data_IF_386306448663
#
_entry.id   IF_386306448663
#
_cell.length_a   1.000
_cell.length_b   1.000
_cell.length_c   1.000
_cell.angle_alpha   90.00
_cell.angle_beta   90.00
_cell.angle_gamma   90.00
#
_symmetry.space_group_name_H-M   'P 1'
#
loop_
_entity.id
_entity.type
_entity.pdbx_description
1 polymer ?
#
# COMPACT_ATOMS: atom_id res chain seq x y z
N UNK A 1 14.61 61.21 33.44
CA UNK A 1 13.68 62.04 32.63
C UNK A 1 13.84 62.11 30.96
N UNK A 2 15.20 62.47 30.85
CA UNK A 2 15.87 63.28 29.13
C UNK A 2 15.78 61.57 28.26
N UNK A 3 15.98 60.40 28.85
CA UNK A 3 16.39 59.35 28.11
C UNK A 3 14.45 59.01 27.50
N UNK A 4 13.52 58.87 28.12
CA UNK A 4 12.04 58.71 28.15
C UNK A 4 11.61 60.02 27.48
N UNK A 5 11.72 61.15 27.32
CA UNK A 5 11.52 62.17 26.15
C UNK A 5 11.73 61.89 25.02
N UNK A 6 13.16 61.38 25.19
CA UNK A 6 13.91 61.06 23.61
C UNK A 6 13.30 60.12 23.08
N UNK A 7 12.75 58.81 23.84
CA UNK A 7 11.97 57.55 23.02
C UNK A 7 10.53 57.79 22.82
N UNK A 8 10.11 58.89 23.89
CA UNK A 8 8.62 59.19 23.49
C UNK A 8 9.09 59.96 21.89
N UNK A 9 9.83 60.96 22.09
CA UNK A 9 10.06 61.86 20.69
C UNK A 9 9.95 60.96 19.26
N UNK A 10 11.20 60.14 19.41
CA UNK A 10 11.54 59.29 19.08
C UNK A 10 10.16 58.34 18.11
N UNK A 11 9.09 58.25 19.03
CA UNK A 11 8.00 56.88 18.45
C UNK A 11 7.21 57.98 17.68
N UNK A 12 7.39 58.90 18.21
CA UNK A 12 5.98 60.26 17.84
C UNK A 12 6.19 60.96 16.45
N UNK A 13 7.79 60.66 16.21
CA UNK A 13 8.53 60.89 15.04
C UNK A 13 7.89 60.04 14.12
N UNK A 14 8.09 58.38 14.18
CA UNK A 14 7.51 57.33 13.58
C UNK A 14 6.02 57.05 13.46
N UNK A 15 5.33 57.89 14.00
CA UNK A 15 4.25 58.01 13.80
C UNK A 15 3.41 58.80 12.80
N UNK A 16 4.67 60.15 12.67
CA UNK A 16 4.03 60.93 11.98
C UNK A 16 4.85 60.95 10.47
N UNK A 17 5.98 59.76 10.32
CA UNK A 17 6.79 59.52 8.94
C UNK A 17 5.61 58.20 8.33
N UNK A 18 4.76 58.07 9.37
CA UNK A 18 3.89 56.50 8.83
C UNK A 18 2.44 56.86 8.55
N UNK A 19 2.68 58.67 8.56
CA UNK A 19 1.09 59.65 8.83
C UNK A 19 -0.30 58.68 9.13
N UNK A 20 0.11 58.19 10.14
CA UNK A 20 -0.73 57.75 11.34
C UNK A 20 -1.55 59.10 12.41
N UNK A 21 -1.04 59.98 12.78
CA UNK A 21 -0.70 60.60 13.37
C UNK A 21 -0.96 61.54 12.10
N UNK A 22 -1.94 63.00 12.08
CA UNK A 22 -2.07 64.33 11.63
C UNK A 22 -2.27 65.30 12.57
N UNK A 23 -1.75 66.23 12.20
CA UNK A 23 -2.10 67.49 13.46
C UNK A 23 -2.79 67.79 13.95
N UNK A 24 -3.98 67.15 13.12
CA UNK A 24 -5.69 67.14 13.91
C UNK A 24 -5.92 66.24 14.50
N UNK A 25 -5.25 65.38 14.56
CA UNK A 25 -5.83 64.02 15.37
C UNK A 25 -4.76 63.07 16.37
N UNK A 26 -5.00 63.48 17.84
CA UNK A 26 -4.39 63.18 18.79
C UNK A 26 -4.14 61.58 18.75
N UNK A 27 -5.38 60.61 18.94
CA UNK A 27 -5.40 59.52 19.21
C UNK A 27 -5.49 59.15 17.64
N UNK A 28 -5.08 57.92 17.54
CA UNK A 28 -5.45 56.61 16.25
C UNK A 28 -5.72 55.07 16.91
N UNK A 29 -6.57 54.54 15.57
CA UNK A 29 -6.80 53.43 16.59
C UNK A 29 -5.73 52.29 16.36
N UNK A 30 -5.47 51.29 17.02
CA UNK A 30 -4.35 50.32 17.13
C UNK A 30 -4.71 49.27 15.95
N UNK A 31 -5.78 48.95 15.27
CA UNK A 31 -5.90 48.24 13.62
C UNK A 31 -5.54 49.37 12.67
N UNK A 32 -5.48 50.28 13.15
CA UNK A 32 -4.93 51.35 11.82
C UNK A 32 -3.23 51.33 11.51
N UNK A 33 -2.55 51.16 13.17
CA UNK A 33 -1.17 51.14 12.88
C UNK A 33 -0.78 49.79 12.38
N UNK A 34 -1.57 48.76 13.06
CA UNK A 34 -1.08 47.06 12.82
C UNK A 34 -0.97 46.87 11.03
N UNK A 35 -2.34 47.67 10.74
CA UNK A 35 -2.66 47.71 9.38
C UNK A 35 -1.43 48.24 8.25
N UNK A 36 -1.39 49.25 8.81
CA UNK A 36 0.16 50.18 8.01
C UNK A 36 1.09 48.95 8.39
N UNK A 37 1.74 48.74 9.31
CA UNK A 37 3.01 48.05 9.71
C UNK A 37 3.05 46.63 8.73
N UNK A 38 1.78 46.40 8.36
CA UNK A 38 1.68 44.56 8.04
C UNK A 38 2.06 45.04 6.63
N UNK A 39 1.33 46.28 5.56
CA UNK A 39 1.36 46.84 4.43
C UNK A 39 2.96 46.92 4.27
N UNK A 40 3.76 47.28 5.12
CA UNK A 40 5.18 47.85 4.94
C UNK A 40 6.01 46.71 5.07
N UNK A 41 5.60 45.49 5.84
CA UNK A 41 6.20 44.29 5.89
C UNK A 41 5.79 43.38 4.83
N UNK A 42 4.95 43.72 4.02
CA UNK A 42 4.25 43.01 2.64
C UNK A 42 5.41 43.27 1.28
N UNK A 43 5.00 45.19 1.54
CA UNK A 43 6.05 45.77 0.58
C UNK A 43 7.45 44.93 0.74
N UNK A 44 8.03 44.82 1.76
CA UNK A 44 9.63 44.34 1.95
C UNK A 44 9.58 43.28 1.62
N UNK A 45 8.90 41.96 2.21
CA UNK A 45 8.79 40.24 2.15
C UNK A 45 7.71 40.03 1.77
N UNK A 46 6.43 40.44 1.55
CA UNK A 46 5.39 39.85 0.88
C UNK A 46 6.04 39.39 -0.77
N UNK A 47 4.83 38.34 -1.26
CA UNK A 47 4.76 38.18 -2.34
C UNK A 47 4.90 38.87 -3.35
N UNK A 48 5.71 39.17 -4.67
CA UNK A 48 6.03 40.39 -5.48
C UNK A 48 4.74 39.65 -6.27
N UNK A 49 3.36 40.31 -6.15
CA UNK A 49 2.35 39.93 -7.22
C UNK A 49 2.55 41.02 -8.75
N UNK A 50 3.21 40.29 -9.42
CA UNK A 50 3.09 40.89 -10.82
C UNK A 50 1.83 40.11 -11.28
N UNK A 51 0.71 40.25 -11.69
CA UNK A 51 0.15 40.17 -12.82
C UNK A 51 0.61 40.36 -13.81
N UNK A 52 1.02 39.10 -14.76
CA UNK A 52 0.77 39.38 -16.05
C UNK A 52 1.47 37.72 -16.79
N UNK A 53 0.61 36.96 -17.34
CA UNK A 53 0.03 35.82 -18.49
C UNK A 53 1.18 36.08 -19.10
N UNK A 54 2.31 34.63 -18.65
CA UNK A 54 3.02 33.61 -20.00
C UNK A 54 4.53 34.01 -19.96
N UNK A 55 5.12 32.92 -20.18
CA UNK A 55 6.43 32.81 -20.36
C UNK A 55 7.58 32.95 -19.93
N UNK A 56 7.89 31.48 -19.87
CA UNK A 56 9.68 31.42 -19.72
C UNK A 56 10.89 31.56 -19.67
N UNK A 57 11.53 30.69 -18.26
CA UNK A 57 12.83 30.07 -18.58
C UNK A 57 14.05 31.21 -18.09
N UNK A 58 14.40 29.85 -17.03
CA UNK A 58 15.72 29.44 -16.20
C UNK A 58 16.92 30.74 -16.10
N UNK A 59 16.99 30.16 -14.90
CA UNK A 59 18.06 29.39 -14.08
C UNK A 59 18.40 29.02 -12.66
N UNK A 60 18.46 27.69 -12.84
CA UNK A 60 19.45 26.86 -12.55
C UNK A 60 19.74 26.96 -10.87
N UNK A 61 19.94 26.10 -10.21
CA UNK A 61 20.44 24.91 -9.75
C UNK A 61 19.47 23.68 -8.79
N UNK A 62 19.48 22.36 -9.00
CA UNK A 62 19.55 20.83 -8.50
C UNK A 62 18.37 20.67 -7.63
N UNK A 63 17.32 19.91 -8.43
CA UNK A 63 17.16 19.14 -7.60
C UNK A 63 15.83 18.61 -8.62
N UNK A 64 16.70 17.47 -9.66
CA UNK A 64 15.92 16.73 -10.85
C UNK A 64 14.46 15.94 -10.23
N UNK A 65 13.61 15.69 -10.82
CA UNK A 65 12.41 14.69 -11.21
C UNK A 65 11.25 14.84 -9.87
N UNK A 66 10.21 15.66 -10.06
CA UNK A 66 8.87 15.14 -10.35
C UNK A 66 8.07 15.72 -11.61
N UNK A 67 8.26 15.54 -12.65
CA UNK A 67 7.26 15.98 -13.65
C UNK A 67 6.27 14.63 -14.20
N UNK A 68 5.18 14.96 -14.03
CA UNK A 68 4.21 14.23 -14.44
C UNK A 68 3.02 13.76 -13.16
N UNK A 69 2.41 14.54 -12.47
CA UNK A 69 1.21 13.91 -11.41
C UNK A 69 0.74 15.08 -10.60
N UNK A 70 0.57 15.92 -11.27
CA UNK A 70 -0.43 17.00 -10.22
C UNK A 70 -1.67 16.55 -9.78
N UNK A 71 -2.02 15.48 -9.87
CA UNK A 71 -3.47 14.66 -9.90
C UNK A 71 -3.91 13.85 -8.90
N UNK A 72 -2.67 13.41 -8.34
CA UNK A 72 -2.99 12.36 -7.19
C UNK A 72 -2.48 13.22 -5.82
N UNK A 73 -3.25 13.98 -5.31
CA UNK A 73 -2.66 15.10 -4.17
C UNK A 73 -3.96 14.26 -3.51
N UNK A 74 -3.25 13.52 -2.35
CA UNK A 74 -4.22 12.41 -1.28
C UNK A 74 -4.73 13.80 -0.33
N UNK A 75 -6.28 13.45 0.11
CA UNK A 75 -6.77 13.89 1.31
C UNK A 75 -6.20 14.39 2.13
N UNK A 76 -6.27 15.75 2.38
CA UNK A 76 -5.45 16.54 4.02
C UNK A 76 -5.32 15.61 4.93
N UNK A 77 -6.59 15.11 5.18
CA UNK A 77 -7.29 14.04 6.12
C UNK A 77 -6.10 12.73 6.24
N UNK A 78 -6.22 12.02 4.92
CA UNK A 78 -5.40 10.99 4.68
C UNK A 78 -3.76 10.97 4.65
N UNK A 79 -3.26 12.06 4.16
CA UNK A 79 -2.03 13.15 4.66
C UNK A 79 -1.79 12.75 6.12
N UNK A 80 -2.67 13.35 7.04
CA UNK A 80 -2.49 13.76 8.50
C UNK A 80 -2.25 11.94 9.10
N UNK A 81 -3.47 11.36 8.58
CA UNK A 81 -3.30 9.78 8.92
C UNK A 81 -2.24 9.24 9.20
N UNK A 82 -1.45 8.97 7.55
CA UNK A 82 -0.69 7.79 7.26
C UNK A 82 0.08 8.69 8.29
N UNK A 83 0.61 10.24 8.12
CA UNK A 83 2.03 10.40 8.81
C UNK A 83 1.76 10.34 10.38
N UNK A 84 1.01 10.22 10.74
CA UNK A 84 0.37 9.51 12.18
C UNK A 84 0.84 8.41 12.29
N UNK A 85 0.36 6.82 11.67
CA UNK A 85 0.54 6.11 11.73
C UNK A 85 2.07 5.76 11.66
N UNK A 86 2.59 6.11 11.05
CA UNK A 86 4.29 6.80 10.34
C UNK A 86 4.83 7.25 11.81
N UNK A 87 4.65 7.58 13.02
CA UNK A 87 5.27 8.70 14.09
C UNK A 87 5.58 9.94 13.50
N UNK A 88 5.43 10.84 12.35
CA UNK A 88 6.06 11.68 11.28
C UNK A 88 5.35 12.84 11.97
N UNK A 89 5.99 14.12 11.98
CA UNK A 89 5.14 15.02 12.09
C UNK A 89 4.16 15.49 11.00
N UNK A 90 2.84 16.20 11.50
CA UNK A 90 2.21 16.32 10.82
C UNK A 90 2.30 17.64 9.63
N UNK A 91 2.81 18.26 10.16
CA UNK A 91 3.21 19.74 9.17
C UNK A 91 4.41 20.19 10.33
N UNK A 92 5.65 20.56 9.45
CA UNK A 92 6.78 21.40 9.74
C UNK A 92 6.35 22.99 9.82
N UNK A 93 7.22 23.72 10.45
CA UNK A 93 7.12 25.42 10.42
C UNK A 93 7.80 25.89 8.86
N UNK A 94 6.63 26.33 8.13
CA UNK A 94 7.07 26.97 6.50
C UNK A 94 6.26 25.91 5.89
N UNK A 95 6.14 24.31 6.03
CA UNK A 95 5.68 23.57 5.34
C UNK A 95 4.18 24.10 4.54
N UNK A 96 3.93 24.04 3.38
CA UNK A 96 2.51 23.98 2.72
C UNK A 96 1.58 22.41 2.63
N UNK A 97 0.66 22.35 2.15
CA UNK A 97 -0.20 21.21 2.68
C UNK A 97 0.33 20.25 1.74
N UNK A 98 1.07 20.81 0.24
CA UNK A 98 1.66 20.05 -1.25
C UNK A 98 2.98 19.49 -0.35
N UNK A 99 3.59 20.31 0.29
CA UNK A 99 4.95 20.04 0.61
C UNK A 99 4.71 18.56 1.75
N UNK A 100 3.84 19.08 2.77
CA UNK A 100 3.76 17.89 3.43
C UNK A 100 3.46 16.47 3.02
N UNK A 101 2.27 16.51 1.83
CA UNK A 101 2.40 15.68 1.29
C UNK A 101 3.36 15.03 0.11
N UNK A 102 4.23 15.76 -0.53
CA UNK A 102 5.33 15.04 -0.74
C UNK A 102 6.57 14.41 -0.11
N UNK A 103 6.57 14.97 1.48
CA UNK A 103 7.28 14.60 2.46
C UNK A 103 6.75 13.31 2.76
N UNK A 104 5.49 13.00 2.43
CA UNK A 104 4.71 11.57 2.87
C UNK A 104 5.28 10.43 1.97
N UNK A 105 4.76 11.19 1.22
CA UNK A 105 5.21 9.96 -0.42
C UNK A 105 6.80 9.71 -0.34
N UNK A 106 7.26 10.50 0.24
CA UNK A 106 9.12 10.56 0.06
C UNK A 106 9.10 9.38 1.26
N UNK A 107 8.72 9.31 2.49
CA UNK A 107 8.45 8.72 3.70
C UNK A 107 8.16 7.04 3.12
N UNK A 108 7.12 7.05 2.24
CA UNK A 108 6.39 5.98 1.90
C UNK A 108 7.38 5.32 0.88
N UNK A 109 8.21 5.85 -0.14
CA UNK A 109 9.12 5.14 -0.83
C UNK A 109 10.60 4.56 0.00
N UNK A 110 10.48 5.31 0.93
CA UNK A 110 12.12 4.63 2.01
C UNK A 110 11.69 3.80 2.87
N UNK A 111 10.38 3.57 3.43
CA UNK A 111 9.96 2.50 4.45
C UNK A 111 8.27 2.58 3.87
N UNK A 112 8.58 1.20 2.43
CA UNK A 112 7.12 0.71 2.19
C UNK A 112 6.95 -0.29 3.50
N UNK A 113 5.57 0.16 3.56
CA UNK A 113 5.03 -0.49 5.10
C UNK A 113 4.93 -2.10 4.13
N UNK A 114 5.45 -2.97 5.12
CA UNK A 114 5.77 -4.38 4.98
C UNK A 114 4.36 -5.17 5.01
N UNK A 115 3.66 -4.64 5.37
CA UNK A 115 2.01 -5.26 6.07
C UNK A 115 0.99 -4.75 4.74
N UNK A 116 1.37 -3.81 3.69
CA UNK A 116 0.53 -3.59 2.58
C UNK A 116 0.94 -3.80 1.65
N UNK A 117 2.24 -4.56 1.65
CA UNK A 117 2.80 -4.76 -0.15
C UNK A 117 1.69 -6.22 -0.80
N UNK A 118 0.78 -7.58 0.11
CA UNK A 118 0.41 -8.17 -0.81
C UNK A 118 -0.29 -7.94 -2.02
N UNK A 119 -0.68 -6.42 -2.06
CA UNK A 119 -1.36 -6.28 -3.34
C UNK A 119 -1.00 -6.35 -4.58
N UNK A 120 0.80 -5.60 -4.60
CA UNK A 120 1.55 -5.77 -5.67
C UNK A 120 1.88 -7.15 -6.08
N UNK A 121 2.49 -7.84 -4.81
CA UNK A 121 3.63 -8.99 -5.05
C UNK A 121 2.46 -10.51 -5.13
N UNK A 122 0.98 -10.13 -5.03
CA UNK A 122 -0.36 -11.06 -6.17
C UNK A 122 -0.51 -10.69 -7.09
N UNK A 123 -0.43 -9.29 -7.81
CA UNK A 123 -0.63 -8.99 -9.21
C UNK A 123 0.84 -9.80 -9.90
N UNK A 124 2.18 -9.37 -9.40
CA UNK A 124 3.13 -9.87 -9.75
C UNK A 124 2.99 -11.41 -9.71
N UNK A 125 2.96 -11.87 -8.31
CA UNK A 125 3.16 -13.23 -8.58
C UNK A 125 1.96 -14.27 -10.01
N UNK A 126 0.66 -13.05 -10.26
CA UNK A 126 -0.03 -14.18 -11.37
C UNK A 126 0.67 -13.74 -12.49
N UNK A 127 0.97 -12.49 -12.63
CA UNK A 127 1.82 -11.85 -14.07
C UNK A 127 3.11 -12.96 -14.33
N UNK A 128 3.52 -13.31 -13.17
CA UNK A 128 5.16 -14.51 -13.18
C UNK A 128 4.51 -15.72 -13.24
N UNK A 129 2.96 -16.30 -12.98
CA UNK A 129 2.44 -17.19 -13.44
C UNK A 129 2.24 -17.30 -14.80
N UNK A 130 0.98 -15.74 -15.37
CA UNK A 130 1.34 -16.30 -16.86
C UNK A 130 2.15 -16.16 -18.10
N UNK A 131 3.27 -15.57 -17.53
CA UNK A 131 5.11 -15.31 -17.56
C UNK A 131 5.09 -16.87 -18.35
N UNK A 132 5.42 -17.59 -16.95
CA UNK A 132 5.48 -19.17 -16.88
C UNK A 132 4.52 -19.97 -18.03
N UNK A 133 2.84 -19.58 -18.43
CA UNK A 133 2.49 -20.56 -18.94
C UNK A 133 2.45 -19.74 -20.43
N UNK A 134 2.90 -18.67 -20.96
CA UNK A 134 3.36 -18.07 -21.97
C UNK A 134 4.62 -18.82 -22.61
N UNK A 135 5.58 -18.88 -21.83
CA UNK A 135 7.12 -19.37 -21.96
C UNK A 135 6.67 -21.20 -22.51
N UNK A 136 5.96 -21.58 -21.43
CA UNK A 136 5.45 -23.26 -22.32
C UNK A 136 4.78 -23.20 -23.15
N UNK A 137 3.78 -22.80 -23.47
CA UNK A 137 2.97 -22.08 -24.70
C UNK A 137 4.25 -21.92 -25.89
N UNK A 138 5.45 -21.38 -25.66
CA UNK A 138 6.49 -20.62 -26.62
C UNK A 138 7.41 -21.81 -27.20
N UNK A 139 7.97 -22.89 -25.96
CA UNK A 139 8.68 -23.96 -25.69
C UNK A 139 8.24 -25.39 -26.25
N UNK A 140 6.68 -24.93 -26.39
CA UNK A 140 5.93 -26.24 -27.17
C UNK A 140 5.74 -25.96 -28.32
N UNK A 141 5.62 -24.32 -28.67
CA UNK A 141 5.26 -24.58 -30.20
C UNK A 141 6.93 -24.55 -31.14
N UNK A 142 7.99 -24.53 -30.22
CA UNK A 142 9.37 -24.38 -30.85
C UNK A 142 9.76 -26.01 -31.01
N UNK A 143 8.99 -26.97 -29.68
CA UNK A 143 9.06 -28.40 -30.04
C UNK A 143 8.32 -28.68 -30.96
N UNK A 144 7.54 -28.17 -31.49
CA UNK A 144 6.30 -28.53 -33.10
C UNK A 144 7.55 -28.16 -34.02
N UNK A 145 8.85 -28.27 -34.44
CA UNK A 145 9.40 -28.25 -35.21
C UNK A 145 10.44 -28.94 -35.77
N UNK A 146 10.13 -29.78 -34.26
CA UNK A 146 11.41 -31.01 -34.05
C UNK A 146 10.06 -32.25 -33.73
N UNK A 147 9.62 -33.36 -34.53
CA UNK A 147 9.04 -34.33 -34.37
C UNK A 147 9.34 -34.67 -32.77
N UNK A 148 8.11 -34.61 -32.28
CA UNK A 148 7.33 -35.55 -31.09
C UNK A 148 6.36 -35.62 -30.74
N UNK A 149 5.34 -36.52 -31.17
CA UNK A 149 4.11 -36.26 -30.59
C UNK A 149 3.99 -36.11 -28.71
N UNK A 150 3.64 -35.57 -28.55
CA UNK A 150 3.62 -35.60 -26.97
C UNK A 150 2.11 -35.17 -26.69
N UNK A 151 1.89 -36.79 -25.95
CA UNK A 151 0.01 -36.90 -25.81
C UNK A 151 -0.22 -35.81 -25.00
N UNK A 152 -1.78 -35.29 -25.19
CA UNK A 152 -2.56 -34.68 -24.45
C UNK A 152 -2.60 -35.30 -22.76
N UNK A 153 -2.16 -35.15 -21.82
CA UNK A 153 -2.44 -35.48 -20.64
C UNK A 153 -3.66 -35.20 -20.27
N UNK A 154 -4.47 -36.33 -20.48
CA UNK A 154 -5.85 -35.86 -20.09
C UNK A 154 -5.17 -36.59 -18.38
N UNK A 155 -5.89 -36.06 -17.42
CA UNK A 155 -5.94 -36.82 -16.09
C UNK A 155 -5.93 -38.23 -15.68
N UNK A 156 -5.10 -38.66 -15.30
CA UNK A 156 -5.35 -40.30 -15.04
C UNK A 156 -6.72 -40.47 -14.83
N UNK A 157 -7.46 -41.05 -15.02
CA UNK A 157 -8.85 -41.82 -14.30
C UNK A 157 -8.16 -41.60 -12.93
N UNK A 158 -8.80 -41.20 -11.44
CA UNK A 158 -8.77 -41.36 -10.43
C UNK A 158 -8.79 -42.73 -10.20
N UNK A 159 -7.70 -43.47 -10.48
CA UNK A 159 -7.93 -44.79 -9.40
C UNK A 159 -8.03 -44.86 -8.00
N UNK A 160 -9.55 -45.13 -7.90
CA UNK A 160 -9.61 -45.61 -6.75
C UNK A 160 -8.99 -46.86 -6.02
N UNK A 161 -7.82 -46.76 -5.54
CA UNK A 161 -7.03 -46.71 -4.51
C UNK A 161 -8.32 -47.91 -3.94
N UNK A 162 -8.25 -49.29 -3.71
CA UNK A 162 -8.73 -49.88 -3.03
C UNK A 162 -7.49 -50.31 -1.47
N UNK A 163 -8.89 -50.50 -0.17
CA UNK A 163 -8.26 -50.65 0.67
C UNK A 163 -7.09 -51.49 1.15
N UNK A 164 -7.29 -53.06 0.06
CA UNK A 164 -6.77 -54.14 -0.18
C UNK A 164 -5.41 -53.48 -0.71
N UNK A 165 -5.40 -52.68 -1.82
CA UNK A 165 -4.05 -51.91 -2.07
C UNK A 165 -3.01 -51.28 -1.40
N UNK A 166 -3.35 -50.24 -0.28
CA UNK A 166 -2.86 -49.91 0.71
C UNK A 166 -2.42 -50.67 1.70
N UNK A 167 -3.36 -51.89 1.99
CA UNK A 167 -2.91 -53.22 3.02
C UNK A 167 -1.66 -54.04 2.54
N UNK A 168 -1.00 -53.96 0.84
CA UNK A 168 -0.11 -54.21 0.26
C UNK A 168 0.95 -53.61 0.48
N UNK A 169 0.74 -52.33 0.16
CA UNK A 169 1.78 -50.92 0.18
C UNK A 169 2.22 -50.81 1.71
N UNK A 170 1.21 -51.35 2.93
CA UNK A 170 1.78 -50.95 3.70
C UNK A 170 2.97 -52.03 4.86
N UNK A 171 2.66 -53.07 3.85
CA UNK A 171 3.81 -54.38 3.92
C UNK A 171 5.40 -53.80 4.21
N UNK A 172 5.55 -52.62 3.35
CA UNK A 172 6.90 -52.39 3.08
C UNK A 172 6.87 -50.78 3.61
N UNK A 173 6.41 -50.52 4.80
CA UNK A 173 6.46 -48.98 5.47
C UNK A 173 7.27 -49.18 6.76
N UNK A 174 8.15 -47.82 6.74
CA UNK A 174 9.33 -48.01 7.47
C UNK A 174 10.37 -48.62 7.07
N UNK A 175 10.61 -48.57 6.19
CA UNK A 175 11.59 -50.21 5.64
C UNK A 175 13.14 -48.56 5.14
N UNK A 176 12.64 -47.44 5.26
CA UNK A 176 13.33 -46.27 5.21
C UNK A 176 13.01 -45.40 3.82
N UNK A 177 12.26 -45.18 2.74
CA UNK A 177 11.73 -44.82 1.79
C UNK A 177 10.89 -43.78 2.59
N UNK A 178 11.18 -42.29 2.40
CA UNK A 178 9.79 -41.73 3.60
C UNK A 178 8.90 -41.11 2.35
N UNK A 179 9.38 -41.42 1.09
CA UNK A 179 8.22 -40.69 0.03
C UNK A 179 7.27 -42.05 -0.18
N UNK A 180 7.33 -43.03 -0.18
CA UNK A 180 6.56 -44.47 0.04
C UNK A 180 6.23 -44.44 1.62
N UNK A 181 6.21 -44.07 2.20
CA UNK A 181 5.44 -43.76 3.40
C UNK A 181 4.49 -42.64 3.51
N UNK A 182 5.09 -41.58 2.88
CA UNK A 182 4.20 -40.13 3.12
C UNK A 182 2.76 -41.37 1.82
N UNK A 183 3.45 -41.51 0.90
CA UNK A 183 2.16 -41.65 -0.18
C UNK A 183 1.25 -42.43 0.28
N UNK A 184 1.94 -43.65 0.98
CA UNK A 184 0.68 -44.92 1.38
C UNK A 184 -0.12 -44.00 2.70
N UNK A 185 0.63 -43.08 3.70
CA UNK A 185 -0.60 -42.34 4.61
C UNK A 185 -1.28 -41.04 4.08
N UNK A 186 -0.86 -41.08 2.89
CA UNK A 186 -1.57 -39.68 2.16
C UNK A 186 -2.97 -40.34 1.91
N UNK A 187 -2.25 -41.52 1.12
CA UNK A 187 -3.50 -42.71 0.36
C UNK A 187 -4.74 -43.26 1.20
N UNK A 188 -3.91 -43.78 2.68
CA UNK A 188 -4.73 -44.34 3.75
C UNK A 188 -6.01 -43.02 4.22
N UNK A 189 -5.19 -41.67 4.66
CA UNK A 189 -6.34 -40.40 4.70
C UNK A 189 -7.35 -39.96 4.02
N UNK A 190 -6.99 -40.25 2.84
CA UNK A 190 -7.81 -39.85 1.26
C UNK A 190 -8.77 -40.83 1.50
N UNK A 191 -8.82 -42.33 1.78
CA UNK A 191 -9.59 -43.35 1.54
C UNK A 191 -10.66 -43.32 2.85
N UNK A 192 -10.27 -42.75 3.93
CA UNK A 192 -10.75 -42.70 5.21
C UNK A 192 -11.85 -41.68 5.22
N UNK A 193 -11.59 -40.32 4.49
CA UNK A 193 -11.77 -39.05 4.18
C UNK A 193 -13.24 -39.28 3.36
N UNK A 194 -13.13 -40.13 2.43
CA UNK A 194 -13.95 -40.36 1.16
C UNK A 194 -15.17 -41.06 2.13
N UNK A 195 -15.21 -42.11 2.61
CA UNK A 195 -16.04 -43.19 3.56
C UNK A 195 -16.76 -42.25 4.44
N UNK A 196 -16.04 -41.50 5.04
CA UNK A 196 -16.40 -40.46 6.19
C UNK A 196 -17.30 -39.05 5.47
N UNK A 197 -17.05 -39.09 4.27
CA UNK A 197 -17.89 -37.62 3.38
C UNK A 197 -19.27 -38.88 2.96
N UNK A 198 -18.76 -39.61 2.57
CA UNK A 198 -20.24 -40.62 2.14
C UNK A 198 -21.33 -40.84 3.12
N UNK A 199 -20.62 -41.72 4.35
CA UNK A 199 -21.85 -41.84 5.55
C UNK A 199 -22.25 -40.04 6.56
N UNK A 200 -21.24 -38.96 6.13
CA UNK A 200 -22.05 -37.88 6.29
C UNK A 200 -23.27 -37.77 5.19
N UNK A 201 -22.97 -37.82 4.27
CA UNK A 201 -24.02 -37.59 2.60
C UNK A 201 -25.46 -38.42 3.11
N UNK A 202 -25.16 -39.75 3.59
CA UNK A 202 -25.88 -40.37 3.85
C UNK A 202 -26.85 -40.24 5.52
N UNK A 203 -26.28 -39.98 6.34
CA UNK A 203 -26.88 -39.62 7.43
C UNK A 203 -28.02 -38.06 6.97
N UNK A 204 -27.39 -37.26 5.84
CA UNK A 204 -28.41 -36.15 5.76
C UNK A 204 -29.74 -36.81 5.10
N UNK A 205 -29.72 -37.71 4.18
CA UNK A 205 -30.62 -38.14 3.46
C UNK A 205 -31.64 -38.61 4.35
N UNK A 206 -31.24 -39.13 5.61
CA UNK A 206 -32.31 -39.40 6.74
C UNK A 206 -32.59 -41.09 6.89
N UNK A 207 -31.60 -42.10 6.30
CA UNK A 207 -31.83 -43.63 6.60
C UNK A 207 -31.52 -43.92 7.79
N UNK A 208 -32.60 -43.95 8.72
CA UNK A 208 -31.71 -44.51 10.41
C UNK A 208 -31.32 -46.27 9.68
N UNK A 209 -30.55 -46.66 8.98
CA UNK A 209 -29.55 -47.83 9.13
C UNK A 209 -28.35 -47.94 9.40
N UNK A 210 -27.72 -46.50 9.75
CA UNK A 210 -26.38 -46.37 9.98
C UNK A 210 -25.55 -47.50 11.58
N UNK A 211 -26.64 -47.81 11.93
CA UNK A 211 -26.03 -48.55 13.43
C UNK A 211 -25.94 -49.87 13.23
N UNK A 212 -25.98 -50.28 11.86
CA UNK A 212 -25.26 -51.67 10.87
C UNK A 212 -23.99 -51.45 10.63
N UNK A 213 -23.93 -50.76 9.66
CA UNK A 213 -22.66 -50.44 9.05
C UNK A 213 -21.55 -50.25 10.00
N UNK A 214 -21.38 -49.34 11.22
CA UNK A 214 -20.53 -48.36 11.88
C UNK A 214 -19.95 -50.08 12.83
N UNK A 215 -21.34 -50.91 13.19
CA UNK A 215 -20.74 -52.34 13.97
C UNK A 215 -19.94 -52.86 13.31
N UNK A 216 -20.16 -53.24 11.58
CA UNK A 216 -19.29 -54.21 10.75
C UNK A 216 -17.90 -53.72 10.58
N UNK A 217 -17.47 -52.51 10.65
CA UNK A 217 -16.31 -51.59 10.29
C UNK A 217 -15.21 -51.70 11.22
N UNK A 218 -15.53 -52.07 12.48
CA UNK A 218 -14.67 -52.08 14.28
C UNK A 218 -14.49 -53.25 14.55
N UNK A 219 -15.31 -54.46 13.99
CA UNK A 219 -15.12 -55.66 14.52
C UNK A 219 -14.08 -56.53 13.56
#
# INVERSE_FOLDING_TARGET
MDILKAEIARKRKLLEDSKIITKDKKFFKGSELKAKQEEEYNKKYGPKTEDTLEKNATNDTDSSRYDGSLHQTLPRKEVIRRLRERGEPITLFGESELDSFQRLRHCEIQQPETNKGFRNDFQEALEKVDQTYLDELLASQAQTSNSRVVKEEEKPPEKQITYDDIQMMAKDLGKGDRNLDMNVTLNLIQVNYDDIQLIANDLDKGDRNLYLYIRGFFS
#
